data_IF_005044219174
#
_entry.id   IF_005044219174
#
_cell.length_a   1.000
_cell.length_b   1.000
_cell.length_c   1.000
_cell.angle_alpha   90.00
_cell.angle_beta   90.00
_cell.angle_gamma   90.00
#
_symmetry.space_group_name_H-M   'P 1'
#
loop_
_entity.id
_entity.type
_entity.pdbx_description
1 polymer ?
#
# COMPACT_ATOMS: atom_id res chain seq x y z
N UNK A 1 16.38 22.33 13.69
CA UNK A 1 15.91 20.78 13.77
C UNK A 1 14.94 20.50 14.31
N UNK A 2 14.22 19.97 13.67
CA UNK A 2 12.64 19.74 14.49
C UNK A 2 12.55 18.26 15.35
N UNK A 3 11.82 18.76 16.44
CA UNK A 3 11.93 17.75 17.49
C UNK A 3 11.40 16.30 17.55
N UNK A 4 10.43 16.57 16.51
CA UNK A 4 9.52 15.66 15.96
C UNK A 4 9.89 14.90 14.73
N UNK A 5 10.05 13.66 14.53
CA UNK A 5 10.29 12.63 13.41
C UNK A 5 9.22 13.03 12.29
N UNK A 6 9.92 13.19 10.69
CA UNK A 6 9.16 13.33 10.03
C UNK A 6 9.38 12.00 9.37
N UNK A 7 8.06 11.99 9.09
CA UNK A 7 7.69 10.68 8.17
C UNK A 7 7.07 10.65 6.56
N UNK A 8 7.72 10.10 5.10
CA UNK A 8 7.37 10.33 4.35
C UNK A 8 6.53 9.31 3.82
N UNK A 9 5.26 9.04 3.46
CA UNK A 9 5.02 7.69 2.92
C UNK A 9 4.05 7.67 1.65
N UNK A 10 4.14 6.54 0.78
CA UNK A 10 3.55 7.15 -0.57
C UNK A 10 3.14 5.55 -1.48
N UNK A 11 2.47 5.73 -2.41
CA UNK A 11 2.27 4.69 -2.79
C UNK A 11 1.46 4.55 -4.45
N UNK A 12 1.46 3.76 -5.20
CA UNK A 12 1.46 4.05 -6.60
C UNK A 12 1.00 2.47 -6.77
N UNK A 13 0.31 1.43 -6.23
CA UNK A 13 -0.07 0.33 -6.23
C UNK A 13 -2.12 0.31 -6.95
N UNK A 14 -2.93 1.76 -6.83
CA UNK A 14 -3.36 1.47 -7.74
C UNK A 14 -3.75 2.33 -8.76
N UNK A 15 -4.69 3.06 -9.44
CA UNK A 15 -4.56 4.08 -10.57
C UNK A 15 -4.21 5.50 -9.96
N UNK A 16 -3.78 5.62 -8.96
CA UNK A 16 -3.18 6.77 -7.94
C UNK A 16 -1.88 7.13 -7.98
N UNK A 17 -1.10 8.49 -7.75
CA UNK A 17 -0.28 8.59 -7.04
C UNK A 17 -0.57 9.42 -5.59
N UNK A 18 -0.11 8.46 -4.91
CA UNK A 18 -0.57 9.39 -3.57
C UNK A 18 0.55 8.51 -2.13
N UNK A 19 0.98 9.90 -1.99
CA UNK A 19 1.83 10.24 -0.85
C UNK A 19 0.99 11.01 0.51
N UNK A 20 1.75 10.58 1.83
CA UNK A 20 1.45 11.72 2.84
C UNK A 20 2.74 12.02 3.30
N UNK A 21 2.81 13.43 4.29
CA UNK A 21 3.92 14.00 5.03
C UNK A 21 3.28 13.85 6.52
N UNK A 22 3.95 13.11 7.32
CA UNK A 22 3.41 13.49 8.91
C UNK A 22 4.66 13.99 10.08
N UNK A 23 4.26 14.50 10.74
CA UNK A 23 5.54 15.35 11.85
C UNK A 23 4.93 14.62 12.99
N UNK A 24 5.60 13.83 13.98
CA UNK A 24 4.67 13.40 14.91
C UNK A 24 3.09 12.32 14.58
N UNK A 25 2.59 13.06 15.15
CA UNK A 25 0.78 12.70 14.94
C UNK A 25 0.48 13.06 14.02
N UNK A 26 0.88 14.76 13.44
CA UNK A 26 0.20 15.31 13.31
C UNK A 26 0.58 15.34 11.37
N UNK A 27 -0.64 15.18 10.80
CA UNK A 27 -0.43 15.26 9.11
C UNK A 27 -0.32 16.38 8.37
N UNK A 28 0.52 16.78 7.93
CA UNK A 28 0.98 17.61 7.51
C UNK A 28 0.69 17.98 6.18
N UNK A 29 0.27 16.93 5.00
CA UNK A 29 -0.37 16.87 3.87
C UNK A 29 -0.75 15.03 3.57
N UNK A 30 -1.95 14.82 2.89
CA UNK A 30 -1.88 14.12 2.04
C UNK A 30 -2.43 14.27 0.93
N UNK A 31 -2.04 13.72 -0.04
CA UNK A 31 -2.21 14.26 -1.42
C UNK A 31 -2.54 12.66 -2.06
N UNK A 32 -3.42 12.51 -2.66
CA UNK A 32 -3.99 11.65 -3.78
C UNK A 32 -4.21 12.12 -5.28
N UNK A 33 -3.31 11.50 -6.32
CA UNK A 33 -3.39 12.09 -7.69
C UNK A 33 -4.22 10.81 -8.84
N UNK A 34 -5.44 11.10 -8.99
CA UNK A 34 -5.79 9.59 -9.67
C UNK A 34 -5.48 9.73 -11.10
N UNK A 35 -4.46 8.44 -11.55
CA UNK A 35 -3.92 8.60 -12.61
C UNK A 35 -4.15 7.31 -13.14
N UNK A 36 -4.22 7.03 -14.77
CA UNK A 36 -4.22 5.63 -14.83
C UNK A 36 -2.79 4.91 -15.42
N UNK A 37 -1.99 6.25 -15.88
CA UNK A 37 -0.35 6.29 -15.99
C UNK A 37 0.28 7.18 -15.74
N UNK A 38 1.64 6.72 -15.70
CA UNK A 38 2.72 8.20 -15.58
C UNK A 38 2.98 7.93 -14.02
N UNK A 39 2.87 7.29 -13.03
CA UNK A 39 3.22 6.99 -12.18
C UNK A 39 4.74 7.25 -11.37
N UNK A 40 5.31 6.60 -12.44
CA UNK A 40 7.05 6.71 -12.54
C UNK A 40 7.69 8.00 -12.57
N UNK A 41 6.74 8.63 -13.20
CA UNK A 41 7.54 9.98 -13.59
C UNK A 41 6.58 11.58 -12.55
N UNK A 42 5.39 11.04 -12.36
CA UNK A 42 5.04 11.89 -11.15
C UNK A 42 5.44 11.41 -9.47
N UNK A 43 5.97 10.42 -9.28
CA UNK A 43 6.05 10.15 -7.77
C UNK A 43 7.07 11.19 -7.31
N UNK A 44 8.52 11.30 -7.52
CA UNK A 44 9.51 11.93 -7.38
C UNK A 44 9.25 13.43 -7.57
N UNK A 45 8.28 14.26 -8.15
CA UNK A 45 8.09 15.31 -8.40
C UNK A 45 7.19 15.76 -7.16
N UNK A 46 6.02 14.83 -7.04
CA UNK A 46 5.08 14.92 -6.09
C UNK A 46 5.84 15.03 -4.97
N UNK A 47 6.85 14.15 -4.44
CA UNK A 47 7.45 13.94 -3.25
C UNK A 47 8.00 15.19 -2.90
N UNK A 48 9.13 15.69 -3.48
CA UNK A 48 9.58 17.03 -3.55
C UNK A 48 8.54 18.09 -3.10
N UNK A 49 7.67 18.43 -3.96
CA UNK A 49 7.07 19.23 -4.13
C UNK A 49 6.47 19.58 -2.49
N UNK A 50 5.86 18.03 -2.12
CA UNK A 50 5.13 18.17 -0.70
C UNK A 50 6.47 18.64 0.51
N UNK A 51 7.73 18.16 0.38
CA UNK A 51 8.48 18.38 1.00
C UNK A 51 8.54 20.08 1.27
N UNK A 52 8.83 20.27 -0.16
CA UNK A 52 9.61 22.17 -0.37
C UNK A 52 8.26 22.83 0.37
N UNK A 53 6.95 22.25 0.24
CA UNK A 53 5.64 22.99 0.61
C UNK A 53 5.63 23.60 2.16
N UNK A 54 6.38 22.18 3.07
CA UNK A 54 6.69 22.65 4.24
C UNK A 54 8.03 22.83 5.19
N UNK A 55 8.68 23.09 3.91
CA UNK A 55 10.22 24.01 4.67
C UNK A 55 10.93 22.90 4.90
N UNK A 56 10.86 21.24 4.59
CA UNK A 56 11.53 20.35 4.73
C UNK A 56 12.25 19.87 3.29
N UNK A 57 13.56 18.98 3.51
CA UNK A 57 14.46 18.45 2.49
C UNK A 57 13.99 16.80 2.78
N UNK A 58 14.99 15.78 1.87
CA UNK A 58 15.13 14.54 1.93
C UNK A 58 15.77 13.94 2.85
N UNK A 59 16.90 15.20 4.08
CA UNK A 59 17.52 14.46 4.62
C UNK A 59 16.84 15.06 6.23
N UNK A 60 15.59 15.50 6.40
CA UNK A 60 14.97 15.80 7.51
C UNK A 60 14.21 14.44 7.55
N UNK A 61 14.09 13.71 6.86
CA UNK A 61 13.31 12.44 7.24
C UNK A 61 13.71 11.51 7.84
N UNK A 62 12.81 10.79 9.05
CA UNK A 62 13.25 10.11 9.99
C UNK A 62 12.76 8.47 9.43
N UNK A 63 12.00 8.17 8.64
CA UNK A 63 11.60 6.85 7.82
C UNK A 63 10.90 7.57 6.84
N UNK A 64 10.57 6.35 5.70
CA UNK A 64 10.02 6.20 4.80
C UNK A 64 8.80 5.18 4.98
N UNK A 65 7.25 4.94 4.69
CA UNK A 65 6.56 4.60 4.81
C UNK A 65 6.36 4.25 3.15
N UNK A 66 6.31 2.73 2.65
CA UNK A 66 5.38 2.31 1.07
C UNK A 66 4.37 1.19 1.10
N UNK A 67 3.92 1.35 0.06
CA UNK A 67 2.69 0.57 -0.27
C UNK A 67 3.36 -0.79 -0.82
N UNK A 68 2.80 -1.96 -0.66
CA UNK A 68 3.35 -3.35 -1.13
C UNK A 68 2.38 -3.66 -1.87
N UNK A 69 1.40 -2.87 -2.09
CA UNK A 69 0.38 -3.80 -2.64
C UNK A 69 -0.51 -4.82 -1.47
N UNK A 70 -0.99 -5.83 -1.95
CA UNK A 70 -1.53 -6.23 -3.35
C UNK A 70 -2.04 -5.08 -4.10
N UNK A 71 -2.10 -5.11 -5.72
CA UNK A 71 -2.49 -3.64 -6.71
C UNK A 71 -1.81 -4.19 -8.04
N UNK A 72 -1.81 -2.86 -8.79
CA UNK A 72 -1.08 -3.06 -9.93
C UNK A 72 0.50 -3.70 -10.04
N UNK A 73 0.95 -4.57 -10.97
CA UNK A 73 1.95 -5.19 -10.95
C UNK A 73 3.12 -4.13 -11.07
N UNK A 74 3.54 -3.17 -12.22
CA UNK A 74 4.36 -2.10 -12.39
C UNK A 74 3.85 -1.11 -11.40
N UNK A 75 2.87 -1.09 -10.59
CA UNK A 75 2.74 0.12 -9.74
C UNK A 75 3.36 0.19 -8.14
N UNK A 76 3.29 -1.30 -8.44
CA UNK A 76 3.51 -1.68 -6.79
C UNK A 76 5.50 -1.57 -6.49
N UNK A 77 5.73 -2.08 -7.85
CA UNK A 77 7.31 -1.83 -8.09
C UNK A 77 7.81 -0.31 -8.01
N UNK A 78 7.37 0.24 -8.47
CA UNK A 78 7.58 2.05 -8.88
C UNK A 78 7.58 2.61 -7.26
N UNK A 79 6.95 2.14 -6.81
CA UNK A 79 6.98 2.66 -5.03
C UNK A 79 7.90 1.82 -4.17
N UNK A 80 8.21 0.29 -4.77
CA UNK A 80 9.44 -0.09 -3.85
C UNK A 80 10.20 -0.07 -3.80
N UNK A 81 10.82 0.11 -5.29
CA UNK A 81 11.83 0.57 -5.64
C UNK A 81 12.53 2.09 -5.34
N UNK A 82 11.66 2.82 -5.62
CA UNK A 82 11.77 3.96 -5.18
C UNK A 82 11.91 4.27 -3.49
N UNK A 83 11.05 3.75 -2.63
CA UNK A 83 11.76 3.73 -1.16
C UNK A 83 12.63 2.95 -1.02
N UNK A 84 13.11 2.18 -1.70
CA UNK A 84 14.57 1.25 -1.36
C UNK A 84 15.77 2.11 -1.62
N UNK A 85 15.71 2.86 -2.75
CA UNK A 85 16.73 3.60 -3.30
C UNK A 85 16.97 4.85 -2.65
N UNK A 86 15.66 5.68 -1.82
CA UNK A 86 15.99 6.59 -1.04
C UNK A 86 16.39 6.38 0.46
N UNK A 87 15.70 5.17 1.17
CA UNK A 87 16.22 4.91 2.27
C UNK A 87 17.40 4.27 2.25
N UNK A 88 18.44 3.89 1.54
CA UNK A 88 19.59 3.49 1.10
C UNK A 88 20.26 4.56 1.17
N UNK A 89 20.15 5.81 0.22
CA UNK A 89 20.29 7.15 0.23
C UNK A 89 20.73 7.61 1.54
N UNK A 90 19.33 8.06 2.24
CA UNK A 90 19.40 8.81 3.41
C UNK A 90 19.84 7.67 4.77
N UNK A 91 19.91 6.88 4.67
CA UNK A 91 20.64 5.75 5.87
C UNK A 91 19.67 5.59 6.72
N UNK A 92 17.64 5.49 6.42
CA UNK A 92 16.58 5.97 6.94
C UNK A 92 15.94 4.94 6.78
N UNK A 93 15.52 4.11 8.03
CA UNK A 93 14.22 3.18 7.66
C UNK A 93 13.51 2.99 6.50
N UNK A 94 12.87 2.26 5.80
CA UNK A 94 11.84 2.14 4.66
C UNK A 94 10.93 1.09 5.38
N UNK A 95 9.84 1.32 5.73
CA UNK A 95 8.57 0.55 5.97
C UNK A 95 8.19 -0.36 4.90
N UNK A 96 7.86 -1.63 5.10
CA UNK A 96 6.83 -2.00 3.61
C UNK A 96 5.40 -2.18 4.28
N UNK A 97 4.32 -1.64 4.07
CA UNK A 97 3.25 -1.59 4.37
C UNK A 97 2.07 -2.40 3.39
N UNK A 98 1.24 -3.58 3.47
CA UNK A 98 -0.07 -3.73 2.35
C UNK A 98 -0.93 -2.77 2.43
N UNK A 99 -1.73 -3.12 1.11
CA UNK A 99 -2.69 -2.08 1.19
C UNK A 99 -4.09 -2.72 2.37
N UNK A 100 -3.64 -3.82 2.10
CA UNK A 100 -4.96 -4.24 3.50
C UNK A 100 -4.68 -4.26 4.73
N UNK A 101 -3.04 -4.55 5.43
CA UNK A 101 -3.17 -3.43 6.41
C UNK A 101 -3.39 -1.87 6.69
N UNK A 102 -2.92 -1.35 5.68
CA UNK A 102 -3.37 0.06 5.71
C UNK A 102 -4.88 0.18 5.28
N UNK A 103 -5.66 -0.01 5.23
CA UNK A 103 -7.81 -0.47 5.47
C UNK A 103 -7.88 -0.88 6.46
N UNK A 104 -6.94 -1.94 7.16
CA UNK A 104 -7.12 -2.11 8.38
C UNK A 104 -7.21 -1.12 9.37
N UNK A 105 -6.15 -0.23 9.00
CA UNK A 105 -5.68 0.62 10.27
C UNK A 105 -6.89 1.33 11.31
N UNK A 106 -6.92 1.56 12.25
CA UNK A 106 -7.89 2.33 12.93
C UNK A 106 -9.46 1.88 12.95
N UNK A 107 -9.10 0.21 12.41
CA UNK A 107 -10.94 -0.40 12.74
C UNK A 107 -11.10 -1.17 13.70
N UNK A 108 -12.06 -1.38 14.28
CA UNK A 108 -12.09 -2.58 15.54
C UNK A 108 -12.53 -4.08 14.42
N UNK A 109 -11.68 -4.73 15.37
CA UNK A 109 -11.38 -6.17 15.13
C UNK A 109 -12.75 -7.46 15.87
N UNK A 110 -12.72 -8.68 15.20
CA UNK A 110 -12.43 -8.77 14.03
C UNK A 110 -12.86 -7.94 13.11
N UNK A 111 -12.27 -8.21 11.69
CA UNK A 111 -12.97 -7.07 10.82
C UNK A 111 -12.33 -7.81 9.50
N UNK A 112 -12.78 -7.98 8.01
CA UNK A 112 -11.92 -8.45 7.09
C UNK A 112 -11.89 -7.30 6.03
N UNK A 113 -10.78 -7.10 5.45
CA UNK A 113 -10.38 -6.26 4.63
C UNK A 113 -10.50 -7.09 3.27
N UNK A 114 -11.48 -5.82 2.15
CA UNK A 114 -11.63 -7.09 1.01
C UNK A 114 -11.65 -5.76 -0.24
N UNK A 115 -10.46 -6.53 -1.08
CA UNK A 115 -10.00 -5.30 -2.46
C UNK A 115 -10.09 -6.00 -3.51
N UNK A 116 -10.95 -4.87 -4.26
CA UNK A 116 -11.23 -5.85 -5.64
C UNK A 116 -9.88 -6.04 -6.19
N UNK A 117 -9.59 -7.35 -6.56
CA UNK A 117 -8.19 -7.91 -7.31
C UNK A 117 -8.86 -7.97 -8.87
N UNK A 118 -9.60 -7.39 -9.68
CA UNK A 118 -10.41 -7.73 -10.91
C UNK A 118 -10.72 -8.85 -11.10
N UNK A 119 -11.31 -9.24 -12.21
CA UNK A 119 -11.80 -10.64 -12.75
C UNK A 119 -12.54 -11.43 -12.05
N UNK A 120 -13.25 -10.47 -11.29
CA UNK A 120 -14.19 -11.51 -10.28
C UNK A 120 -13.63 -12.10 -8.60
N UNK A 121 -12.65 -11.62 -9.06
CA UNK A 121 -11.30 -12.05 -7.40
C UNK A 121 -11.21 -10.88 -6.61
N UNK A 122 -10.95 -11.17 -5.34
CA UNK A 122 -10.73 -10.30 -4.35
C UNK A 122 -9.21 -10.90 -3.84
N UNK A 123 -8.60 -9.28 -3.10
CA UNK A 123 -7.67 -9.77 -2.14
C UNK A 123 -8.11 -9.64 -1.07
N UNK A 124 -7.84 -10.65 -0.01
CA UNK A 124 -8.51 -10.36 1.09
C UNK A 124 -7.82 -10.77 2.03
N UNK A 125 -7.90 -10.15 3.42
CA UNK A 125 -7.14 -10.93 4.59
C UNK A 125 -7.91 -10.50 5.95
N UNK A 126 -7.93 -11.62 6.93
CA UNK A 126 -8.96 -11.66 8.20
C UNK A 126 -7.67 -10.87 8.91
N UNK A 127 -8.36 -9.51 10.09
CA UNK A 127 -7.85 -9.51 10.92
C UNK A 127 -8.10 -9.36 12.19
N UNK A 128 -8.10 -10.81 12.74
CA UNK A 128 -8.46 -11.28 14.16
C UNK A 128 -7.07 -12.25 13.96
N UNK A 129 -7.95 -13.98 14.54
CA UNK A 129 -6.19 -14.53 14.84
C UNK A 129 -6.05 -15.25 13.95
N UNK A 130 -4.72 -15.14 13.34
CA UNK A 130 -4.11 -15.62 12.42
C UNK A 130 -4.37 -15.65 10.85
N UNK A 131 -5.42 -14.06 10.48
CA UNK A 131 -5.39 -14.21 9.12
C UNK A 131 -4.71 -13.70 8.35
N UNK A 132 -4.32 -14.70 7.28
CA UNK A 132 -3.23 -14.36 6.22
C UNK A 132 -3.52 -13.53 4.76
N UNK A 133 -2.98 -12.92 4.61
CA UNK A 133 -3.36 -12.08 2.95
C UNK A 133 -4.15 -13.39 2.25
N UNK A 134 -4.78 -13.50 1.19
CA UNK A 134 -5.11 -14.15 0.05
C UNK A 134 -5.86 -13.57 -1.24
N UNK A 135 -6.03 -14.42 -2.47
CA UNK A 135 -6.45 -13.97 -2.95
C UNK A 135 -7.47 -15.33 -3.50
N UNK A 136 -9.30 -14.72 -3.72
CA UNK A 136 -10.34 -16.02 -3.63
C UNK A 136 -11.00 -15.13 -4.49
N UNK A 137 -12.03 -16.05 -4.79
CA UNK A 137 -13.67 -14.90 -5.25
C UNK A 137 -14.51 -14.74 -4.12
N UNK A 138 -15.45 -14.16 -4.70
CA UNK A 138 -16.35 -13.46 -3.43
C UNK A 138 -17.09 -14.63 -2.83
N UNK A 139 -17.40 -15.18 -3.77
CA UNK A 139 -18.24 -16.70 -3.15
C UNK A 139 -18.22 -17.75 -2.64
N UNK A 140 -16.14 -17.46 -2.24
CA UNK A 140 -15.62 -18.56 -1.83
C UNK A 140 -15.37 -17.43 -0.52
N UNK A 141 -15.32 -16.41 -0.57
CA UNK A 141 -14.82 -15.81 0.41
C UNK A 141 -16.29 -15.74 1.37
N UNK A 142 -17.26 -15.57 1.11
CA UNK A 142 -19.08 -15.49 1.53
C UNK A 142 -18.98 -16.74 2.05
N UNK A 143 -18.32 -17.93 2.32
CA UNK A 143 -18.53 -18.94 3.10
C UNK A 143 -18.06 -18.63 4.35
N UNK A 144 -17.19 -17.86 4.25
CA UNK A 144 -16.24 -18.29 5.60
C UNK A 144 -16.56 -16.95 6.78
N UNK A 145 -17.52 -16.53 6.33
CA UNK A 145 -18.31 -15.46 7.22
C UNK A 145 -17.44 -14.36 7.89
N UNK A 146 -18.27 -13.26 8.07
CA UNK A 146 -17.97 -11.71 8.53
C UNK A 146 -18.97 -11.10 9.41
N UNK A 147 -18.29 -10.27 10.79
CA UNK A 147 -19.35 -9.69 11.39
C UNK A 147 -18.82 -7.97 10.47
N UNK A 148 -17.53 -7.85 10.14
CA UNK A 148 -17.42 -6.27 9.90
C UNK A 148 -16.50 -6.61 8.82
N UNK A 149 -16.33 -5.54 7.72
CA UNK A 149 -15.70 -5.55 6.28
C UNK A 149 -15.40 -4.48 6.32
N UNK A 150 -14.17 -4.19 5.43
CA UNK A 150 -13.83 -2.93 4.65
C UNK A 150 -13.12 -3.30 3.58
N UNK A 151 -13.05 -1.96 2.24
CA UNK A 151 -12.23 -1.95 1.36
C UNK A 151 -12.93 -2.00 -0.07
N UNK A 152 -12.11 -1.67 -1.36
CA UNK A 152 -13.22 -1.70 -2.18
C UNK A 152 -14.47 -3.00 -2.64
N UNK A 153 -13.70 -4.16 -2.43
CA UNK A 153 -14.51 -5.35 -2.47
C UNK A 153 -15.62 -5.61 -1.46
N UNK A 154 -15.73 -5.09 -0.53
CA UNK A 154 -16.78 -5.18 0.80
C UNK A 154 -17.98 -4.89 0.68
N UNK A 155 -18.26 -4.05 -0.38
CA UNK A 155 -20.18 -4.09 -1.04
C UNK A 155 -20.30 -5.27 -1.74
N UNK A 156 -19.34 -5.62 -2.49
CA UNK A 156 -19.93 -6.61 -3.67
C UNK A 156 -20.03 -8.10 -2.67
N UNK A 157 -18.90 -8.22 -1.43
CA UNK A 157 -19.01 -9.20 -1.01
C UNK A 157 -19.88 -9.14 0.68
N UNK A 158 -20.63 -8.21 0.79
CA UNK A 158 -22.05 -7.98 2.05
C UNK A 158 -23.27 -8.04 0.76
N UNK A 159 -23.33 -7.67 -0.29
CA UNK A 159 -24.52 -8.57 -1.05
C UNK A 159 -24.84 -10.22 -0.52
N UNK A 160 -23.84 -10.67 -0.71
CA UNK A 160 -24.08 -12.32 -0.42
C UNK A 160 -23.84 -13.01 1.40
N UNK A 161 -23.54 -11.90 2.20
CA UNK A 161 -23.69 -12.19 3.39
C UNK A 161 -24.77 -11.12 3.96
N UNK A 162 -25.90 -11.34 4.22
CA UNK A 162 -26.54 -10.62 4.54
C UNK A 162 -26.32 -10.73 6.21
N UNK A 163 -26.11 -9.32 6.85
CA UNK A 163 -25.95 -8.70 8.74
C UNK A 163 -24.18 -8.48 8.76
N UNK A 164 -23.69 -8.59 7.92
CA UNK A 164 -22.01 -8.08 7.43
C UNK A 164 -22.19 -6.56 7.73
N UNK A 165 -21.38 -5.71 8.55
CA UNK A 165 -21.49 -4.44 8.50
C UNK A 165 -20.34 -3.73 7.11
N UNK A 166 -20.59 -2.89 6.52
CA UNK A 166 -19.23 -2.83 5.48
C UNK A 166 -18.99 -1.20 6.37
N UNK A 167 -17.44 -1.22 6.65
CA UNK A 167 -17.04 -0.10 7.25
C UNK A 167 -16.07 1.05 6.60
N UNK A 168 -16.31 2.36 6.64
CA UNK A 168 -15.51 2.88 5.89
C UNK A 168 -13.86 2.79 6.11
N UNK A 169 -12.79 3.16 5.54
CA UNK A 169 -11.99 3.53 5.99
C UNK A 169 -11.62 4.19 6.83
N UNK A 170 -11.01 4.28 8.23
CA UNK A 170 -10.89 5.17 8.99
C UNK A 170 -9.71 6.59 8.45
N UNK A 171 -9.12 6.21 7.59
CA UNK A 171 -8.14 7.58 6.99
C UNK A 171 -7.43 6.95 5.68
N UNK A 172 -7.40 7.90 4.84
CA UNK A 172 -6.38 7.98 3.39
C UNK A 172 -5.63 6.85 3.71
N UNK A 173 -5.42 5.57 2.42
CA UNK A 173 -4.23 5.15 2.42
C UNK A 173 -2.69 5.43 2.36
N UNK A 174 -2.44 6.67 2.00
CA UNK A 174 -1.00 7.02 2.50
C UNK A 174 -0.57 7.70 3.72
N UNK A 175 -1.91 8.33 4.58
CA UNK A 175 -1.93 8.66 5.65
C UNK A 175 -1.58 7.35 6.51
N UNK A 176 -2.70 5.89 6.55
CA UNK A 176 -2.38 5.09 6.86
C UNK A 176 -1.09 4.17 6.90
N UNK A 177 -0.40 4.24 5.88
CA UNK A 177 0.86 3.71 5.26
C UNK A 177 1.75 4.74 6.08
N UNK A 178 2.10 6.10 6.67
CA UNK A 178 2.56 6.88 7.15
C UNK A 178 2.83 6.60 8.96
N UNK A 179 1.51 6.31 8.89
CA UNK A 179 1.42 6.06 10.70
C UNK A 179 1.81 4.84 11.14
N UNK A 180 1.62 3.67 9.87
CA UNK A 180 2.44 2.41 10.29
C UNK A 180 3.83 2.53 10.15
N UNK A 181 4.20 3.49 9.34
CA UNK A 181 5.63 3.93 9.16
C UNK A 181 6.22 4.23 10.28
N UNK A 182 5.46 5.06 10.56
CA UNK A 182 6.36 6.30 12.23
C UNK A 182 5.70 4.94 13.61
N UNK A 183 4.92 4.24 13.77
CA UNK A 183 5.23 3.60 14.66
C UNK A 183 6.28 2.59 14.65
N UNK A 184 6.77 1.49 13.28
CA UNK A 184 7.41 0.57 13.32
C UNK A 184 8.37 0.88 13.00
N UNK A 185 8.94 2.27 12.99
CA UNK A 185 10.50 3.05 12.56
C UNK A 185 11.44 2.83 13.58
N UNK A 186 10.99 2.38 14.40
CA UNK A 186 12.22 2.23 16.02
C UNK A 186 12.79 0.86 16.14
N UNK A 187 11.92 0.04 14.96
CA UNK A 187 11.74 -1.65 15.32
C UNK A 187 12.95 -1.66 13.48
N UNK A 188 13.66 -3.07 13.75
CA UNK A 188 14.18 -3.40 12.47
C UNK A 188 13.04 -4.17 11.61
N UNK A 189 13.33 -3.71 10.85
CA UNK A 189 12.36 -3.73 9.45
C UNK A 189 12.70 -4.69 8.41
N UNK A 190 12.53 -5.37 7.66
CA UNK A 190 12.86 -6.06 6.31
C UNK A 190 12.68 -5.44 5.53
N UNK A 191 13.51 -5.38 4.28
CA UNK A 191 13.50 -4.33 3.53
C UNK A 191 12.13 -4.47 2.70
N UNK A 192 11.40 -3.71 2.01
CA UNK A 192 10.29 -3.75 1.76
C UNK A 192 10.06 -4.60 0.33
N UNK A 193 9.31 -5.58 0.31
CA UNK A 193 9.04 -6.03 -1.13
C UNK A 193 7.55 -6.38 -1.49
N UNK A 194 7.47 -6.10 -2.73
CA UNK A 194 6.25 -6.59 -3.23
C UNK A 194 5.22 -7.57 -2.53
N UNK A 195 3.84 -7.05 -2.72
CA UNK A 195 2.74 -8.70 -2.01
C UNK A 195 2.23 -8.85 -2.82
N UNK A 196 3.02 -10.02 -3.74
CA UNK A 196 2.37 -10.74 -4.90
C UNK A 196 1.41 -11.86 -4.43
N UNK A 197 0.46 -11.28 -4.15
CA UNK A 197 -1.06 -12.69 -3.95
C UNK A 197 -1.45 -12.80 -5.76
N UNK A 198 -1.28 -12.83 -6.71
CA UNK A 198 -1.52 -13.25 -7.71
C UNK A 198 -0.50 -13.71 -8.61
N UNK A 199 0.06 -14.56 -9.11
CA UNK A 199 1.14 -14.41 -10.26
C UNK A 199 1.14 -13.74 -11.51
N UNK A 200 2.32 -13.74 -11.92
CA UNK A 200 2.85 -12.63 -13.03
C UNK A 200 1.70 -13.44 -14.24
N UNK A 201 0.89 -12.61 -15.10
CA UNK A 201 -0.10 -13.32 -16.43
C UNK A 201 0.81 -13.14 -17.81
N UNK A 202 2.13 -12.86 -17.26
CA UNK A 202 3.23 -12.59 -18.63
C UNK A 202 3.36 -14.01 -19.26
N UNK A 203 2.15 -14.24 -20.72
CA UNK A 203 2.64 -15.49 -21.18
C UNK A 203 4.34 -15.64 -21.67
N UNK A 204 4.86 -16.42 -21.70
CA UNK A 204 6.40 -17.42 -21.71
C UNK A 204 6.52 -16.62 -23.50
N UNK A 205 7.54 -15.80 -23.90
CA UNK A 205 7.90 -15.98 -25.59
C UNK A 205 7.50 -16.80 -25.96
N UNK A 206 6.74 -16.92 -27.07
CA UNK A 206 6.72 -18.40 -28.07
C UNK A 206 7.95 -18.89 -29.06
N UNK A 207 8.33 -17.12 -28.88
CA UNK A 207 9.63 -17.42 -29.44
C UNK A 207 10.99 -17.95 -28.94
N UNK A 208 11.97 -18.64 -29.43
CA UNK A 208 12.93 -19.16 -29.28
C UNK A 208 13.51 -17.95 -29.08
N UNK A 209 14.77 -18.26 -27.80
CA UNK A 209 15.97 -16.63 -26.90
C UNK A 209 16.67 -16.52 -28.72
N UNK A 210 17.28 -15.04 -28.53
CA UNK A 210 17.75 -14.50 -29.34
C UNK A 210 19.05 -15.22 -29.56
N UNK A 211 19.68 -15.86 -30.83
CA UNK A 211 20.91 -16.67 -30.67
C UNK A 211 22.02 -15.76 -30.58
N UNK A 212 22.86 -15.48 -29.32
CA UNK A 212 23.82 -15.15 -29.24
C UNK A 212 24.64 -15.18 -30.01
N UNK A 213 25.19 -14.52 -31.04
CA UNK A 213 26.40 -14.44 -31.64
C UNK A 213 27.70 -14.14 -31.35
N UNK A 214 28.34 -15.47 -30.90
CA UNK A 214 29.92 -14.72 -30.67
C UNK A 214 30.76 -14.39 -31.72
#
# INVERSE_FOLDING_TARGET
MRSEPLILAFDTSAAHCAAALLCGEAVLECRIEEMAKGQAERLMPMLEEMLARHGAGWRDLAAIGVGTGPGNFTGVRISVAAARGLALSLRVPAVGVSALEAAALGLPRPLRVVLDARRGEVYAQDFGPDGAAMLTTHEALAKRGVDAMTGSGAAALAALQPGARVLAAAMPLPEAIARIAAARRATPQPRPAPLYLRSADAALPSEPPPVIVA
#
